data_IF_496090615584
#
_entry.id   IF_496090615584
#
_cell.length_a   1.000
_cell.length_b   1.000
_cell.length_c   1.000
_cell.angle_alpha   90.00
_cell.angle_beta   90.00
_cell.angle_gamma   90.00
#
_symmetry.space_group_name_H-M   'P 1'
#
loop_
_entity.id
_entity.type
_entity.pdbx_description
1 polymer ?
#
# COMPACT_ATOMS: atom_id res chain seq x y z
N UNK A 1 8.03 6.15 18.16
CA UNK A 1 9.69 5.55 18.29
C UNK A 1 9.77 5.49 20.12
N UNK A 2 9.50 6.67 20.69
CA UNK A 2 10.53 6.42 21.97
C UNK A 2 9.65 5.55 22.90
N UNK A 3 8.19 5.37 23.04
CA UNK A 3 7.74 4.40 24.03
C UNK A 3 7.88 2.84 23.17
N UNK A 4 8.31 2.81 21.94
CA UNK A 4 9.09 1.45 21.82
C UNK A 4 9.75 1.20 22.12
N UNK A 5 10.56 2.11 22.00
CA UNK A 5 12.56 1.63 22.64
C UNK A 5 12.88 1.46 23.49
N UNK A 6 11.53 2.15 25.09
CA UNK A 6 11.34 1.77 26.34
C UNK A 6 11.04 0.53 26.84
N UNK A 7 10.34 -0.08 25.87
CA UNK A 7 9.50 -1.15 26.33
C UNK A 7 8.30 -1.04 27.15
N UNK A 8 7.86 0.32 27.53
CA UNK A 8 6.67 0.45 28.41
C UNK A 8 5.49 0.54 27.51
N UNK A 9 5.31 -0.54 28.27
CA UNK A 9 3.59 -1.06 27.83
C UNK A 9 2.46 0.44 28.28
N UNK A 10 2.15 1.38 27.59
CA UNK A 10 1.30 2.33 27.91
C UNK A 10 -0.19 1.28 29.01
N UNK A 11 -1.05 1.98 29.44
CA UNK A 11 -2.12 1.40 30.25
C UNK A 11 -3.19 1.06 29.47
N UNK A 12 -4.19 0.29 29.16
CA UNK A 12 -4.66 -0.27 28.27
C UNK A 12 -5.98 0.53 27.55
N UNK A 13 -6.03 1.55 28.54
CA UNK A 13 -7.23 2.49 28.00
C UNK A 13 -6.51 3.36 26.48
N UNK A 14 -5.25 3.98 26.95
CA UNK A 14 -4.25 4.98 26.12
C UNK A 14 -4.22 3.80 24.48
N UNK A 15 -3.92 2.54 24.69
CA UNK A 15 -3.87 1.46 23.68
C UNK A 15 -5.31 1.14 22.62
N UNK A 16 -6.31 1.61 23.34
CA UNK A 16 -7.69 1.32 22.85
C UNK A 16 -7.93 2.43 22.19
N UNK A 17 -7.71 3.55 22.95
CA UNK A 17 -8.09 4.88 22.32
C UNK A 17 -6.90 5.25 21.11
N UNK A 18 -6.06 4.76 20.91
CA UNK A 18 -4.93 4.62 20.28
C UNK A 18 -5.53 4.26 18.52
N UNK A 19 -5.96 2.84 19.10
CA UNK A 19 -6.44 1.94 18.18
C UNK A 19 -7.79 2.04 17.65
N UNK A 20 -8.56 3.07 18.59
CA UNK A 20 -9.84 3.20 17.54
C UNK A 20 -9.21 4.17 16.72
N UNK A 21 -8.55 5.40 16.90
CA UNK A 21 -8.42 6.68 16.16
C UNK A 21 -7.14 6.19 15.14
N UNK A 22 -6.95 4.90 15.21
CA UNK A 22 -6.27 4.39 13.54
C UNK A 22 -6.44 3.85 13.15
N UNK A 23 -7.65 2.89 13.82
CA UNK A 23 -9.03 1.83 12.66
C UNK A 23 -9.47 3.15 11.82
N UNK A 24 -9.93 4.42 12.23
CA UNK A 24 -10.56 5.22 11.49
C UNK A 24 -9.55 6.20 10.57
N UNK A 25 -8.72 5.89 10.33
CA UNK A 25 -7.99 6.66 9.39
C UNK A 25 -7.77 6.55 7.84
N UNK A 26 -8.07 4.94 8.03
CA UNK A 26 -8.09 3.97 6.76
C UNK A 26 -9.81 4.44 5.92
N UNK A 27 -10.69 4.11 6.65
CA UNK A 27 -11.93 4.54 5.57
C UNK A 27 -12.44 6.05 5.58
N UNK A 28 -11.65 6.73 6.85
CA UNK A 28 -11.74 8.45 6.90
C UNK A 28 -10.81 8.81 5.27
N UNK A 29 -9.92 8.31 4.80
CA UNK A 29 -8.58 8.41 3.90
C UNK A 29 -9.51 7.71 2.44
N UNK A 30 -10.47 6.98 2.70
CA UNK A 30 -10.75 6.01 1.52
C UNK A 30 -12.22 7.56 0.82
N UNK A 31 -12.58 7.94 1.86
CA UNK A 31 -13.77 8.65 1.45
C UNK A 31 -13.35 10.01 1.05
N UNK A 32 -12.26 10.35 1.35
CA UNK A 32 -11.88 11.43 1.10
C UNK A 32 -10.83 11.33 -0.23
N UNK A 33 -10.61 10.10 -0.70
CA UNK A 33 -10.05 9.90 -2.07
C UNK A 33 -11.43 9.38 -3.12
N UNK A 34 -12.39 8.96 -2.54
CA UNK A 34 -13.69 9.11 -3.19
C UNK A 34 -14.30 10.51 -3.86
N UNK A 35 -14.05 11.64 -2.61
CA UNK A 35 -14.81 12.91 -2.95
C UNK A 35 -13.45 13.74 -3.94
N UNK A 36 -12.06 13.54 -3.54
CA UNK A 36 -11.44 13.64 -4.88
C UNK A 36 -11.63 13.14 -6.40
N UNK A 37 -11.79 12.08 -6.45
CA UNK A 37 -12.39 11.60 -7.88
C UNK A 37 -13.63 12.09 -8.20
N UNK A 38 -14.67 12.09 -6.95
CA UNK A 38 -15.90 12.88 -7.66
C UNK A 38 -15.66 14.37 -8.06
N UNK A 39 -15.00 15.11 -7.39
CA UNK A 39 -14.40 16.51 -7.37
C UNK A 39 -14.11 16.98 -9.45
N UNK A 40 -13.07 16.23 -10.00
CA UNK A 40 -12.20 15.98 -10.73
C UNK A 40 -13.21 15.08 -11.64
N UNK A 41 -13.94 14.14 -11.78
CA UNK A 41 -15.10 13.36 -12.47
C UNK A 41 -14.29 12.06 -12.44
N UNK A 42 -15.09 11.16 -12.75
CA UNK A 42 -14.56 10.12 -13.21
C UNK A 42 -13.57 9.42 -14.63
N UNK A 43 -13.91 10.89 -15.93
CA UNK A 43 -13.50 10.65 -17.06
C UNK A 43 -11.97 11.47 -17.08
N UNK A 44 -11.63 11.64 -15.88
CA UNK A 44 -10.46 12.09 -15.54
C UNK A 44 -9.36 11.55 -15.19
N UNK A 45 -10.48 10.54 -14.58
CA UNK A 45 -8.76 8.65 -14.49
C UNK A 45 -8.79 8.27 -15.34
N UNK A 46 -7.22 8.78 -16.16
CA UNK A 46 -6.72 8.74 -17.09
C UNK A 46 -5.28 8.38 -16.55
N UNK A 47 -5.04 7.17 -17.05
CA UNK A 47 -3.76 6.21 -16.35
C UNK A 47 -2.64 6.96 -17.10
N UNK A 48 -1.60 8.06 -16.82
CA UNK A 48 -0.71 8.15 -17.82
C UNK A 48 0.05 7.76 -17.27
N UNK A 49 0.85 7.46 -18.23
CA UNK A 49 2.52 6.66 -19.10
C UNK A 49 2.78 6.90 -16.78
N UNK A 50 3.33 7.81 -16.38
CA UNK A 50 3.93 7.97 -15.07
C UNK A 50 3.39 7.26 -13.52
N UNK A 51 2.10 7.13 -14.54
CA UNK A 51 1.58 6.24 -13.37
C UNK A 51 1.70 4.50 -13.54
N UNK A 52 1.35 4.48 -14.67
CA UNK A 52 1.56 2.65 -15.27
C UNK A 52 3.04 2.24 -15.05
N UNK A 53 3.98 3.58 -15.22
CA UNK A 53 5.30 3.62 -14.61
C UNK A 53 5.99 2.77 -13.09
N UNK A 54 4.48 3.55 -12.41
CA UNK A 54 5.03 3.42 -10.77
C UNK A 54 4.07 2.19 -10.42
N UNK A 55 2.91 1.57 -11.33
CA UNK A 55 2.14 0.42 -11.01
C UNK A 55 3.84 -0.61 -11.61
N UNK A 56 4.14 -0.69 -12.29
CA UNK A 56 5.16 -1.43 -13.23
C UNK A 56 6.39 -1.59 -11.78
N UNK A 57 6.67 -0.83 -11.47
CA UNK A 57 7.45 -0.75 -10.41
C UNK A 57 7.03 -1.29 -8.91
N UNK A 58 6.14 -1.11 -8.95
CA UNK A 58 5.59 -1.66 -8.06
C UNK A 58 5.07 -2.92 -8.10
N UNK A 59 4.73 -3.60 -8.40
CA UNK A 59 3.88 -4.67 -8.83
C UNK A 59 5.12 -5.87 -9.78
N UNK A 60 5.56 -5.57 -9.82
CA UNK A 60 6.83 -6.23 -10.82
C UNK A 60 8.01 -6.01 -10.44
N UNK A 61 9.20 -4.95 -10.09
CA UNK A 61 10.18 -5.00 -9.46
C UNK A 61 10.45 -5.15 -8.45
N UNK A 62 9.22 -4.31 -7.78
CA UNK A 62 9.65 -4.66 -6.12
C UNK A 62 9.54 -6.05 -5.73
N UNK A 63 8.78 -6.78 -5.75
CA UNK A 63 8.78 -8.62 -5.45
C UNK A 63 9.51 -9.42 -6.21
N UNK A 64 9.92 -8.93 -7.39
CA UNK A 64 11.35 -9.35 -8.38
C UNK A 64 12.19 -9.15 -6.73
N UNK A 65 12.45 -7.90 -6.52
CA UNK A 65 13.72 -7.57 -5.84
C UNK A 65 13.60 -8.39 -4.69
N UNK A 66 12.69 -8.66 -4.08
CA UNK A 66 12.53 -9.26 -2.90
C UNK A 66 12.67 -10.33 -2.83
N UNK A 67 12.23 -11.05 -4.24
CA UNK A 67 12.54 -12.15 -3.75
C UNK A 67 13.56 -13.18 -4.01
N UNK A 68 14.24 -12.60 -5.26
CA UNK A 68 15.81 -12.75 -5.17
C UNK A 68 16.46 -12.28 -3.72
N UNK A 69 16.31 -11.23 -3.48
CA UNK A 69 17.20 -10.67 -2.20
C UNK A 69 17.07 -11.92 -1.05
N UNK A 70 15.66 -12.27 -0.45
CA UNK A 70 15.49 -12.80 0.25
C UNK A 70 16.04 -14.54 -0.01
N UNK A 71 15.66 -15.01 -0.75
CA UNK A 71 16.30 -16.29 -1.71
C UNK A 71 17.60 -16.36 -1.67
N UNK A 72 18.80 -15.63 -2.05
CA UNK A 72 20.10 -15.30 -1.82
C UNK A 72 20.41 -15.27 -0.21
N UNK A 73 19.56 -14.77 0.45
CA UNK A 73 19.74 -14.70 1.99
C UNK A 73 19.40 -15.74 2.68
N UNK A 74 18.78 -17.09 1.50
CA UNK A 74 18.77 -18.45 2.30
C UNK A 74 17.17 -18.58 3.48
N UNK A 75 16.90 -17.36 2.96
CA UNK A 75 15.40 -17.70 3.79
C UNK A 75 14.03 -18.48 4.15
N UNK A 76 13.88 -18.89 5.13
CA UNK A 76 12.64 -20.44 4.55
C UNK A 76 11.95 -19.39 3.77
N UNK A 77 10.97 -20.60 2.90
CA UNK A 77 10.17 -20.51 1.50
C UNK A 77 9.21 -19.89 2.47
N UNK A 78 8.30 -20.07 3.58
CA UNK A 78 6.99 -19.25 3.68
C UNK A 78 7.47 -17.87 4.11
N UNK A 79 8.80 -17.58 4.75
CA UNK A 79 9.07 -15.92 5.36
C UNK A 79 9.40 -15.12 3.53
N UNK A 80 9.57 -15.90 2.70
CA UNK A 80 9.65 -15.04 1.40
C UNK A 80 8.82 -15.41 0.60
N UNK A 81 7.71 -16.07 0.60
CA UNK A 81 6.57 -16.10 0.22
C UNK A 81 5.62 -15.10 0.61
N UNK A 82 5.89 -15.20 2.49
CA UNK A 82 4.86 -13.72 2.94
C UNK A 82 5.09 -12.70 2.68
N UNK A 83 6.48 -12.07 2.36
CA UNK A 83 7.24 -10.97 2.41
C UNK A 83 7.36 -10.50 0.78
N UNK A 84 7.19 -11.37 0.06
CA UNK A 84 6.88 -10.90 -1.45
C UNK A 84 5.76 -10.61 -1.64
N UNK A 85 4.30 -11.28 -1.33
CA UNK A 85 3.09 -11.00 -1.06
C UNK A 85 3.17 -9.59 -0.37
N UNK A 86 3.81 -9.01 0.59
CA UNK A 86 3.50 -8.15 1.06
C UNK A 86 3.75 -6.74 0.27
N UNK A 87 5.25 -7.16 -0.34
CA UNK A 87 5.98 -6.13 -1.56
C UNK A 87 4.81 -5.49 -2.90
N UNK A 88 4.09 -6.73 -2.56
CA UNK A 88 2.93 -6.23 -3.56
C UNK A 88 2.04 -5.80 -3.53
N UNK A 89 1.88 -5.20 -2.52
CA UNK A 89 0.64 -4.63 -1.34
C UNK A 89 0.33 -3.22 -2.08
N UNK A 90 -0.59 -2.86 -2.31
CA UNK A 90 -1.11 -1.68 -2.95
C UNK A 90 -0.27 -0.04 -2.36
N UNK A 91 -0.65 1.17 -2.98
CA UNK A 91 -0.02 2.17 -2.84
C UNK A 91 -0.67 2.57 -1.52
N UNK A 92 0.25 3.67 -0.53
CA UNK A 92 -0.35 4.00 1.00
C UNK A 92 -1.36 4.97 0.45
N UNK A 93 -2.52 4.58 1.06
CA UNK A 93 -3.80 5.95 1.06
C UNK A 93 -3.42 7.16 1.59
N UNK A 94 -2.60 7.13 2.27
CA UNK A 94 -1.82 8.00 2.91
C UNK A 94 -1.76 9.01 2.77
N UNK A 95 -1.06 9.13 1.42
CA UNK A 95 -0.47 10.28 0.44
C UNK A 95 -1.16 11.13 0.05
N UNK A 96 -2.57 10.64 -0.09
CA UNK A 96 -3.48 11.63 -0.69
C UNK A 96 -4.25 12.79 -0.09
N UNK A 97 -3.51 12.83 1.05
CA UNK A 97 -4.45 13.32 2.60
C UNK A 97 -3.29 14.19 2.79
N UNK A 98 -2.18 13.65 2.91
CA UNK A 98 -0.68 14.21 2.56
C UNK A 98 -0.48 15.05 1.63
N UNK A 99 -0.89 15.16 0.63
CA UNK A 99 -0.67 15.45 -0.75
C UNK A 99 -1.75 16.83 -0.97
N UNK A 100 -3.01 16.25 -0.07
CA UNK A 100 -4.55 17.40 -0.33
C UNK A 100 -3.46 18.26 0.79
N UNK A 101 -2.89 18.25 1.89
CA UNK A 101 -2.77 19.47 3.21
C UNK A 101 -1.32 20.42 2.77
N UNK A 102 -0.29 19.51 1.70
CA UNK A 102 0.61 20.33 1.29
C UNK A 102 0.44 21.02 0.00
N UNK A 103 -0.84 20.98 -0.53
CA UNK A 103 -1.13 21.47 -2.05
C UNK A 103 -0.16 20.67 -3.25
N UNK A 104 -0.13 19.54 -2.78
CA UNK A 104 0.55 19.14 -4.11
C UNK A 104 -0.82 18.25 -4.77
N UNK A 105 -0.36 17.71 -5.37
CA UNK A 105 -1.09 16.83 -6.90
C UNK A 105 -1.89 15.43 -5.80
N UNK A 106 -2.94 16.08 -4.99
CA UNK A 106 -3.85 15.25 -4.79
C UNK A 106 -4.81 14.55 -5.43
N UNK A 107 -4.82 14.82 -6.66
CA UNK A 107 -5.54 13.66 -7.71
C UNK A 107 -5.07 12.86 -8.25
N UNK A 108 -3.38 13.20 -8.91
CA UNK A 108 -2.88 11.96 -9.11
C UNK A 108 -2.46 10.99 -7.63
N UNK A 109 -2.14 11.20 -6.47
CA UNK A 109 -2.07 10.33 -5.52
C UNK A 109 -3.50 9.89 -5.25
N UNK A 110 -4.43 10.16 -5.42
CA UNK A 110 -5.98 9.56 -5.48
C UNK A 110 -6.12 8.32 -6.59
N UNK A 111 -5.55 9.06 -7.35
CA UNK A 111 -5.70 8.19 -8.99
C UNK A 111 -4.90 7.13 -8.75
N UNK A 112 -3.44 7.21 -8.54
CA UNK A 112 -2.61 6.51 -8.06
C UNK A 112 -3.11 4.78 -6.95
N UNK A 113 -3.51 5.51 -6.01
CA UNK A 113 -4.12 4.97 -4.53
C UNK A 113 -5.12 4.16 -5.16
N UNK A 114 -6.31 4.38 -6.14
CA UNK A 114 -7.31 3.50 -6.74
C UNK A 114 -6.85 2.52 -7.77
N UNK A 115 -6.20 3.26 -8.59
CA UNK A 115 -5.61 2.25 -9.68
C UNK A 115 -4.87 1.08 -9.25
N UNK A 116 -3.90 1.11 -8.24
CA UNK A 116 -3.52 -0.06 -7.23
C UNK A 116 -3.81 -0.78 -6.46
N UNK A 117 -5.20 -0.21 -5.81
CA UNK A 117 -6.23 -0.77 -5.14
C UNK A 117 -6.70 -1.65 -5.76
N UNK A 118 -7.18 -1.56 -7.25
CA UNK A 118 -7.74 -1.89 -8.07
C UNK A 118 -6.92 -3.29 -8.71
N UNK A 119 -5.60 -2.70 -9.25
CA UNK A 119 -4.63 -3.85 -9.88
C UNK A 119 -4.62 -4.77 -9.06
N UNK A 120 -4.80 -4.15 -7.37
CA UNK A 120 -4.19 -5.42 -6.54
C UNK A 120 -4.75 -6.89 -6.30
N UNK A 121 -6.34 -6.72 -6.85
CA UNK A 121 -7.55 -7.34 -6.49
C UNK A 121 -6.95 -8.45 -8.05
N UNK A 122 -6.33 -8.45 -9.22
CA UNK A 122 -5.71 -9.09 -9.99
C UNK A 122 -4.54 -9.73 -9.69
N UNK A 123 -3.52 -8.69 -9.24
CA UNK A 123 -1.95 -8.93 -8.76
C UNK A 123 -1.72 -10.30 -8.04
N UNK A 124 -2.63 -9.87 -6.32
CA UNK A 124 -2.82 -10.78 -5.90
C UNK A 124 -2.93 -12.46 -5.62
N UNK A 125 -4.27 -12.18 -5.97
CA UNK A 125 -4.35 -13.99 -6.65
C UNK A 125 -3.04 -14.68 -7.49
N UNK A 126 -2.74 -13.79 -8.51
CA UNK A 126 -1.59 -13.97 -9.46
C UNK A 126 -0.32 -14.83 -8.39
N UNK A 127 0.57 -13.34 -7.75
CA UNK A 127 0.74 -13.86 -6.92
C UNK A 127 1.05 -15.20 -6.27
N UNK A 128 -0.11 -15.19 -5.36
CA UNK A 128 -0.56 -16.31 -4.80
C UNK A 128 -0.55 -17.45 -5.86
N UNK A 129 -0.72 -17.92 -6.97
CA UNK A 129 0.11 -19.01 -7.86
C UNK A 129 0.94 -18.87 -8.25
N UNK A 130 1.58 -18.08 -8.62
CA UNK A 130 2.83 -18.00 -9.10
C UNK A 130 4.18 -18.68 -7.94
N UNK A 131 3.99 -17.45 -6.28
CA UNK A 131 4.87 -17.96 -5.65
C UNK A 131 5.36 -19.45 -5.07
N UNK A 132 4.42 -20.66 -5.42
CA UNK A 132 4.37 -21.99 -5.07
C UNK A 132 5.03 -22.46 -6.30
N UNK A 133 4.40 -22.03 -6.94
CA UNK A 133 5.09 -22.73 -8.64
C UNK A 133 6.69 -22.07 -9.25
N UNK A 134 7.28 -21.51 -8.44
CA UNK A 134 8.67 -20.76 -8.34
C UNK A 134 9.59 -21.61 -7.63
N UNK A 135 9.07 -22.62 -6.34
CA UNK A 135 10.40 -23.01 -6.11
C UNK A 135 9.45 -24.57 -5.97
#
# INVERSE_FOLDING_TARGET
MILLVTGFKPPQILLKISNYMGAMVTPLSLLFIGKCIHQHGLRNLRIDKYQLAIMFVRFIIAPLITFYTLRFAGCSEFVTQVFTVLSAMPSAMQITIVAAQYGADSHFAAVSATTTTIASLLFVPVYMYLMPLLW
#
